data_IF_034135851896
#
_entry.id   IF_034135851896
#
_cell.length_a   1.000
_cell.length_b   1.000
_cell.length_c   1.000
_cell.angle_alpha   90.00
_cell.angle_beta   90.00
_cell.angle_gamma   90.00
#
_symmetry.space_group_name_H-M   'P 1'
#
loop_
_entity.id
_entity.type
_entity.pdbx_description
1 polymer ?
#
# COMPACT_ATOMS: atom_id res chain seq x y z
N UNK A 1 -1.18 -13.49 -5.57
CA UNK A 1 0.76 -14.08 -4.87
C UNK A 1 1.13 -12.65 -5.97
N UNK A 2 2.18 -13.20 -5.43
CA UNK A 2 3.44 -11.66 -6.19
C UNK A 2 3.04 -11.52 -7.56
N UNK A 3 3.21 -12.37 -8.46
CA UNK A 3 2.97 -12.14 -9.93
C UNK A 3 1.33 -11.61 -9.97
N UNK A 4 0.32 -11.79 -9.49
CA UNK A 4 -1.03 -11.12 -9.86
C UNK A 4 -1.25 -9.75 -9.57
N UNK A 5 0.14 -9.23 -8.17
CA UNK A 5 -0.12 -7.88 -7.79
C UNK A 5 0.34 -7.42 -8.72
N UNK A 6 2.10 -8.08 -9.23
CA UNK A 6 2.44 -7.07 -10.36
C UNK A 6 1.54 -6.61 -11.77
N UNK A 7 0.98 -7.65 -11.96
CA UNK A 7 0.05 -7.78 -12.95
C UNK A 7 -0.99 -6.96 -12.97
N UNK A 8 -1.73 -6.08 -11.33
CA UNK A 8 -2.80 -5.83 -11.36
C UNK A 8 -2.36 -3.80 -10.84
N UNK A 9 -0.71 -4.19 -10.98
CA UNK A 9 -0.34 -2.93 -10.65
C UNK A 9 0.08 -2.01 -9.53
N UNK A 10 -0.30 -3.50 -8.32
CA UNK A 10 -0.07 -2.73 -6.66
C UNK A 10 1.68 -3.08 -6.44
N UNK A 11 2.60 -3.31 -6.80
CA UNK A 11 3.31 -4.21 -7.15
C UNK A 11 4.51 -3.93 -8.24
N UNK A 12 5.45 -2.96 -8.05
CA UNK A 12 6.00 -2.49 -9.95
C UNK A 12 6.91 -3.63 -10.23
N UNK A 13 7.71 -4.22 -9.46
CA UNK A 13 8.75 -5.37 -9.48
C UNK A 13 8.17 -6.25 -8.44
N UNK A 14 8.65 -7.56 -9.00
CA UNK A 14 9.18 -8.73 -7.79
C UNK A 14 10.46 -9.14 -8.42
N UNK A 15 11.30 -8.96 -6.97
CA UNK A 15 12.64 -9.71 -7.28
C UNK A 15 13.04 -10.74 -6.58
N UNK A 16 13.57 -11.90 -7.13
CA UNK A 16 14.04 -12.57 -6.25
C UNK A 16 14.44 -12.77 -4.96
N UNK A 17 13.92 -13.76 -3.88
CA UNK A 17 14.29 -13.72 -2.23
C UNK A 17 15.89 -13.82 -2.11
N UNK A 18 16.69 -14.99 -2.56
CA UNK A 18 17.93 -14.63 -2.86
C UNK A 18 18.37 -13.52 -3.54
N UNK A 19 18.45 -12.53 -3.75
CA UNK A 19 18.60 -11.23 -4.44
C UNK A 19 18.30 -10.14 -4.10
N UNK A 20 17.42 -10.32 -3.36
CA UNK A 20 16.35 -9.40 -2.82
C UNK A 20 17.31 -7.81 -2.35
N UNK A 21 18.17 -7.91 -0.94
CA UNK A 21 19.05 -6.87 -0.87
C UNK A 21 19.68 -6.26 -1.58
N UNK A 22 20.45 -7.37 -2.63
CA UNK A 22 21.39 -6.58 -3.58
C UNK A 22 20.39 -5.68 -4.74
N UNK A 23 20.11 -6.22 -5.10
CA UNK A 23 18.77 -5.84 -6.07
C UNK A 23 17.82 -4.43 -5.61
N UNK A 24 17.75 -4.43 -4.62
CA UNK A 24 17.16 -3.09 -3.56
C UNK A 24 18.36 -2.25 -3.59
N UNK A 25 18.88 -2.15 -3.19
CA UNK A 25 20.24 -1.58 -2.72
C UNK A 25 20.40 -0.96 -4.54
N UNK A 26 20.66 -1.24 -5.27
CA UNK A 26 20.80 -1.05 -6.82
C UNK A 26 19.70 -0.18 -7.26
N UNK A 27 17.90 -0.31 -6.85
CA UNK A 27 17.24 0.37 -7.37
C UNK A 27 17.01 1.88 -6.67
N UNK A 28 17.72 2.03 -5.03
CA UNK A 28 17.66 2.66 -4.29
C UNK A 28 18.73 3.84 -4.35
N UNK A 29 20.09 3.02 -4.90
CA UNK A 29 21.01 3.80 -5.45
C UNK A 29 21.14 4.83 -6.58
N UNK A 30 20.35 4.06 -7.56
CA UNK A 30 20.07 4.42 -9.18
C UNK A 30 18.64 6.09 -8.64
N UNK A 31 17.73 5.57 -8.21
CA UNK A 31 16.98 6.71 -7.25
C UNK A 31 18.12 7.76 -7.23
N UNK A 32 18.59 7.96 -5.82
CA UNK A 32 19.57 8.82 -5.04
C UNK A 32 20.68 9.24 -6.09
N UNK A 33 21.12 8.56 -7.29
CA UNK A 33 21.78 9.09 -8.04
C UNK A 33 21.38 10.30 -8.83
N UNK A 34 19.89 10.21 -8.80
CA UNK A 34 19.02 11.30 -9.75
C UNK A 34 19.33 12.92 -8.99
N UNK A 35 19.00 14.18 -10.04
CA UNK A 35 18.99 15.35 -9.42
C UNK A 35 17.69 15.51 -8.72
N UNK A 36 18.13 15.71 -7.36
CA UNK A 36 16.84 15.96 -5.87
C UNK A 36 15.96 17.04 -6.61
N UNK A 37 15.78 17.90 -7.54
CA UNK A 37 15.31 19.21 -7.97
C UNK A 37 13.80 18.45 -8.80
N UNK A 38 14.71 17.34 -9.90
CA UNK A 38 13.93 16.91 -11.15
C UNK A 38 13.08 15.75 -10.47
N UNK A 39 13.80 15.15 -9.28
CA UNK A 39 13.01 14.09 -8.78
C UNK A 39 11.51 14.71 -8.19
N UNK A 40 11.59 15.89 -7.39
CA UNK A 40 10.83 16.35 -6.67
C UNK A 40 9.42 16.56 -7.49
N UNK A 41 10.07 17.54 -8.70
CA UNK A 41 9.01 18.10 -9.88
C UNK A 41 8.64 17.22 -10.04
N UNK A 42 9.14 16.45 -10.51
CA UNK A 42 8.47 15.12 -10.93
C UNK A 42 7.29 13.97 -10.70
N UNK A 43 7.79 13.95 -9.28
CA UNK A 43 7.15 13.65 -8.24
C UNK A 43 5.40 14.56 -8.03
N UNK A 44 5.35 15.74 -8.20
CA UNK A 44 4.33 16.52 -7.62
C UNK A 44 3.93 16.48 -8.80
N UNK A 45 4.63 16.85 -10.37
CA UNK A 45 3.49 16.75 -11.85
C UNK A 45 2.69 15.27 -11.72
N UNK A 46 3.52 14.23 -11.12
CA UNK A 46 2.10 13.09 -11.61
C UNK A 46 1.18 13.26 -10.11
N UNK A 47 1.63 13.24 -8.85
CA UNK A 47 1.04 13.75 -7.66
C UNK A 47 -0.48 14.86 -7.81
N UNK A 48 -0.10 15.62 -8.47
CA UNK A 48 -1.13 17.07 -8.69
C UNK A 48 -2.70 16.98 -8.70
N UNK A 49 -2.31 15.49 -10.27
CA UNK A 49 -3.98 15.56 -10.03
C UNK A 49 -4.84 14.76 -9.34
N UNK A 50 -4.29 13.39 -8.69
CA UNK A 50 -4.67 12.78 -7.75
C UNK A 50 -4.74 13.09 -6.29
N UNK A 51 -3.97 14.32 -5.68
CA UNK A 51 -3.57 14.28 -4.42
C UNK A 51 -5.06 14.54 -3.98
N UNK A 52 -5.63 15.68 -4.30
CA UNK A 52 -6.84 16.23 -3.43
C UNK A 52 -7.77 15.30 -3.31
N UNK A 53 -7.86 14.44 -4.63
CA UNK A 53 -9.09 13.26 -4.99
C UNK A 53 -8.37 11.88 -3.85
N UNK A 54 -7.53 11.69 -3.32
CA UNK A 54 -7.12 10.88 -2.71
C UNK A 54 -7.36 11.34 -1.42
N UNK A 55 -7.53 12.77 -0.44
CA UNK A 55 -7.55 13.35 0.33
C UNK A 55 -9.21 13.32 0.74
N UNK A 56 -10.15 13.78 -0.56
CA UNK A 56 -12.17 13.47 -0.29
C UNK A 56 -11.88 12.19 0.14
N UNK A 57 -11.62 11.08 -0.64
CA UNK A 57 -11.48 9.78 -0.72
C UNK A 57 -11.50 9.15 0.78
N UNK A 58 -10.32 9.51 0.94
CA UNK A 58 -9.76 9.17 2.48
C UNK A 58 -10.97 9.68 3.60
N UNK A 59 -11.41 10.58 3.52
CA UNK A 59 -12.04 11.20 4.73
C UNK A 59 -13.41 10.95 4.50
N UNK A 60 -14.08 10.17 3.34
CA UNK A 60 -15.31 9.68 2.94
C UNK A 60 -15.23 8.10 3.65
N UNK A 61 -13.73 7.46 3.45
CA UNK A 61 -13.93 6.39 3.86
C UNK A 61 -13.55 6.20 5.41
N UNK A 62 -13.15 7.02 6.29
CA UNK A 62 -12.98 7.62 7.79
C UNK A 62 -14.12 7.69 8.37
N UNK A 63 -14.95 8.99 7.52
CA UNK A 63 -16.27 8.93 8.29
C UNK A 63 -17.36 8.09 8.03
N UNK A 64 -17.28 6.95 7.11
CA UNK A 64 -18.01 5.68 7.54
C UNK A 64 -17.85 4.86 8.04
N UNK A 65 -16.16 4.50 8.30
CA UNK A 65 -15.61 3.84 9.36
C UNK A 65 -15.94 3.90 10.36
N UNK A 66 -16.02 5.31 10.72
CA UNK A 66 -15.78 5.84 12.18
C UNK A 66 -17.98 5.18 12.56
N UNK A 67 -18.73 5.39 11.33
CA UNK A 67 -20.51 4.96 12.08
C UNK A 67 -20.23 3.22 12.05
N UNK A 68 -19.25 2.49 11.01
CA UNK A 68 -19.42 1.35 10.90
C UNK A 68 -18.79 0.27 12.14
N UNK A 69 -17.59 0.86 12.80
CA UNK A 69 -16.72 0.00 13.32
C UNK A 69 -17.53 -0.04 15.25
N UNK A 70 -18.71 0.52 15.29
CA UNK A 70 -19.25 0.10 16.57
C UNK A 70 -20.74 -0.50 16.22
N UNK A 71 -21.03 -1.12 15.15
CA UNK A 71 -21.96 -1.83 14.78
C UNK A 71 -21.41 -3.40 15.05
N UNK A 72 -22.76 -3.66 15.35
CA UNK A 72 -23.03 -5.43 15.69
C UNK A 72 -22.26 -6.18 15.08
N UNK A 73 -22.80 -6.03 13.57
CA UNK A 73 -22.12 -6.41 12.17
C UNK A 73 -20.92 -6.86 11.76
N UNK A 74 -20.05 -5.28 12.47
CA UNK A 74 -18.81 -5.40 12.26
C UNK A 74 -17.79 -5.77 13.27
N UNK A 75 -18.45 -5.45 14.77
CA UNK A 75 -17.87 -6.13 15.83
C UNK A 75 -18.06 -8.08 16.06
N UNK A 76 -18.69 -8.64 15.33
CA UNK A 76 -18.86 -9.82 14.88
C UNK A 76 -17.72 -10.59 14.19
N UNK A 77 -17.99 -9.61 13.00
CA UNK A 77 -16.92 -9.91 11.89
C UNK A 77 -15.14 -9.94 12.01
N UNK A 78 -15.19 -9.12 13.07
CA UNK A 78 -13.68 -9.06 13.01
C UNK A 78 -13.58 -9.56 14.51
N UNK A 79 -14.54 -9.88 15.16
CA UNK A 79 -14.14 -11.43 16.44
C UNK A 79 -13.85 -12.76 15.64
N UNK A 80 -14.71 -12.97 14.66
CA UNK A 80 -14.53 -14.15 13.79
C UNK A 80 -13.42 -14.40 13.03
N UNK A 81 -12.76 -13.02 12.47
CA UNK A 81 -11.71 -12.94 11.80
C UNK A 81 -10.12 -13.15 12.53
N UNK A 82 -10.46 -12.59 13.66
CA UNK A 82 -9.28 -12.82 14.87
C UNK A 82 -9.07 -14.24 15.67
N UNK A 83 -10.24 -14.43 15.79
CA UNK A 83 -10.90 -16.10 15.80
C UNK A 83 -9.95 -16.99 14.96
N UNK A 84 -10.13 -16.64 13.62
CA UNK A 84 -9.57 -17.91 12.80
C UNK A 84 -8.57 -17.68 12.50
N UNK A 85 -7.44 -16.12 12.83
CA UNK A 85 -5.99 -16.15 12.64
C UNK A 85 -5.72 -16.78 13.95
N UNK A 86 -6.28 -17.15 15.31
CA UNK A 86 -5.51 -17.45 16.06
C UNK A 86 -5.50 -19.39 15.35
N UNK A 87 -6.82 -19.70 15.19
CA UNK A 87 -6.86 -20.93 15.02
C UNK A 87 -5.35 -21.63 13.94
N UNK A 88 -5.11 -20.93 13.00
CA UNK A 88 -4.18 -20.89 11.73
C UNK A 88 -2.68 -20.80 11.99
N UNK A 89 -2.31 -20.91 13.34
CA UNK A 89 -1.13 -21.30 13.82
C UNK A 89 -0.72 -22.55 14.40
N UNK A 90 -2.05 -23.52 14.80
CA UNK A 90 -1.32 -24.65 15.54
C UNK A 90 -1.60 -25.71 14.15
#
# INVERSE_FOLDING_TARGET
NAQEAQQRGLVTQIIQENSFEQEKEKICQQILSLPKGSLLASKALIQKWYIQKLYEVNQHELDTLTQRWTTEEFVEAIMKFVNKGTKSKL
#
